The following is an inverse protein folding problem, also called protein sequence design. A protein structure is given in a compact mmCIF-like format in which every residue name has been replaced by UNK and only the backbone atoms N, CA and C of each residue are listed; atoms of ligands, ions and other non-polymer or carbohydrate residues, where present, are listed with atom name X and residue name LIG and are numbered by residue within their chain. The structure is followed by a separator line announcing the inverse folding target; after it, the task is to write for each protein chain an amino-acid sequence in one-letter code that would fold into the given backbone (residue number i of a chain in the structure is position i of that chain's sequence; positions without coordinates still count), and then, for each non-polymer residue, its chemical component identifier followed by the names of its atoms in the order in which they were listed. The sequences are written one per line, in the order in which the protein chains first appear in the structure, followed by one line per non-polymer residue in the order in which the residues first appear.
data_IF_306115133706
#
_entry.id   IF_306115133706
#
_cell.length_a   1.000
_cell.length_b   1.000
_cell.length_c   1.000
_cell.angle_alpha   90.00
_cell.angle_beta   90.00
_cell.angle_gamma   90.00
#
_symmetry.space_group_name_H-M   'P 1'
#
loop_
_entity.id
_entity.type
_entity.pdbx_description
1 polymer ?
#
# COMPACT_ATOMS: atom_id res chain seq x y z
N UNK A 1 5.80 -3.43 -28.40
CA UNK A 1 6.51 -3.73 -30.26
C UNK A 1 6.18 -2.00 -30.44
N UNK A 2 7.63 -1.26 -30.94
CA UNK A 2 7.92 -0.02 -31.51
C UNK A 2 7.34 0.07 -32.71
N UNK A 3 6.02 0.18 -33.86
CA UNK A 3 6.09 0.21 -34.97
C UNK A 3 6.55 1.49 -35.21
N UNK A 4 7.80 2.35 -36.33
CA UNK A 4 7.76 3.73 -36.73
C UNK A 4 7.73 3.12 -38.21
N UNK A 5 6.93 4.00 -39.04
CA UNK A 5 6.80 3.70 -40.04
C UNK A 5 7.94 4.63 -41.29
N UNK A 6 8.84 5.37 -40.81
CA UNK A 6 9.78 5.65 -41.59
C UNK A 6 11.06 5.65 -41.03
N UNK A 7 12.06 5.36 -41.33
CA UNK A 7 13.27 4.71 -41.25
C UNK A 7 14.31 5.74 -40.19
N UNK A 8 15.34 4.78 -39.79
CA UNK A 8 15.94 5.23 -38.67
C UNK A 8 15.70 5.31 -37.26
N UNK A 9 16.22 4.50 -36.67
CA UNK A 9 15.86 4.31 -35.16
C UNK A 9 17.23 4.90 -34.96
N UNK A 10 17.90 6.01 -34.04
CA UNK A 10 18.68 6.03 -33.12
C UNK A 10 18.81 5.94 -32.01
N UNK A 11 18.96 4.49 -31.42
CA UNK A 11 18.78 4.27 -30.08
C UNK A 11 20.18 4.48 -29.13
N UNK A 12 20.01 5.51 -28.31
CA UNK A 12 21.21 5.89 -27.58
C UNK A 12 20.73 5.27 -26.46
N UNK A 13 22.22 4.32 -25.76
CA UNK A 13 22.83 3.58 -24.88
C UNK A 13 22.68 4.64 -23.42
N UNK A 14 21.86 5.23 -22.72
CA UNK A 14 22.05 5.98 -21.63
C UNK A 14 23.26 5.20 -20.75
N UNK A 15 22.80 3.90 -20.37
CA UNK A 15 23.25 3.20 -19.06
C UNK A 15 23.56 1.31 -18.78
N UNK A 16 24.02 1.02 -18.91
CA UNK A 16 23.73 -0.73 -18.89
C UNK A 16 23.76 -0.57 -17.07
N UNK A 17 22.21 -1.44 -16.49
CA UNK A 17 22.18 -2.10 -15.69
C UNK A 17 22.48 -3.22 -15.21
N UNK A 18 23.31 -3.68 -14.22
CA UNK A 18 23.61 -4.81 -14.28
C UNK A 18 22.60 -5.85 -13.31
N UNK A 19 22.56 -6.72 -14.22
CA UNK A 19 21.08 -7.66 -12.92
C UNK A 19 21.56 -8.20 -11.50
N UNK A 20 21.09 -7.49 -10.53
CA UNK A 20 21.35 -7.92 -9.51
C UNK A 20 20.44 -6.71 -8.45
N UNK A 21 20.64 -6.86 -6.80
CA UNK A 21 20.09 -5.02 -6.56
C UNK A 21 21.00 -4.21 -6.71
N UNK A 22 20.39 -3.58 -7.24
CA UNK A 22 20.78 -1.91 -7.55
C UNK A 22 21.66 -1.42 -6.43
N UNK A 23 22.31 -0.51 -6.76
CA UNK A 23 23.42 0.48 -5.65
C UNK A 23 22.39 1.45 -4.95
N UNK A 24 22.44 1.32 -3.65
CA UNK A 24 21.80 2.05 -3.30
C UNK A 24 22.17 3.98 -3.87
N UNK A 25 23.17 4.76 -4.38
CA UNK A 25 23.50 5.65 -5.00
C UNK A 25 22.59 6.12 -6.38
N UNK A 26 22.01 4.51 -7.10
CA UNK A 26 21.19 4.45 -8.56
C UNK A 26 19.88 4.56 -8.30
N UNK A 27 19.68 4.25 -7.10
CA UNK A 27 18.03 3.82 -6.52
C UNK A 27 17.44 4.82 -5.03
N UNK A 28 18.42 6.33 -4.69
CA UNK A 28 18.37 6.94 -4.02
C UNK A 28 17.30 7.84 -4.12
N UNK A 29 16.96 8.02 -5.13
CA UNK A 29 16.15 8.97 -5.92
C UNK A 29 14.34 8.12 -5.50
N UNK A 30 14.14 7.12 -5.49
CA UNK A 30 13.13 6.45 -4.61
C UNK A 30 13.21 5.68 -3.49
N UNK A 31 14.14 6.00 -3.20
CA UNK A 31 14.35 5.01 -1.46
C UNK A 31 14.40 6.48 -0.89
N UNK A 32 15.19 7.74 -0.66
CA UNK A 32 15.49 8.74 0.14
C UNK A 32 13.49 9.31 0.41
N UNK A 33 13.02 9.43 -0.18
CA UNK A 33 11.52 9.98 0.30
C UNK A 33 10.72 8.85 0.94
N UNK A 34 10.84 7.75 1.08
CA UNK A 34 10.07 6.52 1.53
C UNK A 34 10.82 6.55 2.89
N UNK A 35 12.40 6.79 3.56
CA UNK A 35 12.68 6.65 4.40
C UNK A 35 12.90 7.54 5.22
N UNK A 36 12.43 8.81 4.23
CA UNK A 36 12.33 10.27 4.97
C UNK A 36 10.57 10.39 5.67
N UNK A 37 9.87 10.04 5.26
CA UNK A 37 8.36 9.61 5.66
C UNK A 37 8.25 8.32 6.71
N UNK A 38 8.96 7.81 6.37
CA UNK A 38 9.19 6.91 7.97
C UNK A 38 10.18 7.20 8.92
N UNK A 39 10.84 8.06 9.04
CA UNK A 39 11.47 8.73 9.82
C UNK A 39 10.66 9.88 10.62
N UNK A 40 9.85 10.59 9.48
CA UNK A 40 8.80 11.41 9.85
C UNK A 40 7.49 11.00 10.51
N UNK A 41 7.15 9.65 10.32
CA UNK A 41 6.10 8.78 11.08
C UNK A 41 6.81 8.35 12.36
N UNK A 42 8.08 7.95 12.75
CA UNK A 42 8.42 7.55 13.82
C UNK A 42 7.96 8.97 14.60
N UNK A 43 8.79 10.16 14.31
CA UNK A 43 8.81 10.92 15.15
C UNK A 43 7.57 11.51 15.71
N UNK A 44 6.52 11.85 14.86
CA UNK A 44 5.11 12.14 15.12
C UNK A 44 4.66 11.10 15.56
N UNK A 45 4.88 9.83 15.73
CA UNK A 45 4.52 8.64 16.83
C UNK A 45 4.92 8.88 18.18
N UNK A 46 6.31 9.13 17.94
CA UNK A 46 6.98 9.94 19.37
C UNK A 46 6.75 10.87 20.18
N UNK A 47 5.90 11.68 19.61
CA UNK A 47 5.55 13.06 19.78
C UNK A 47 4.12 12.56 20.15
N UNK A 48 3.42 11.79 20.01
CA UNK A 48 1.76 11.47 20.02
C UNK A 48 2.08 10.61 21.32
N UNK A 49 2.70 9.82 21.41
CA UNK A 49 3.04 9.11 23.15
C UNK A 49 1.97 8.54 23.22
N UNK A 50 1.53 8.47 24.34
CA UNK A 50 0.61 7.63 25.11
C UNK A 50 -0.58 7.96 24.84
N UNK A 51 -0.67 9.39 24.50
CA UNK A 51 -1.77 10.31 24.47
C UNK A 51 -3.24 9.42 23.71
N UNK A 52 -4.18 9.53 24.50
CA UNK A 52 -5.07 8.98 23.91
C UNK A 52 -6.74 9.64 23.61
N UNK A 53 -6.48 10.88 24.18
CA UNK A 53 -7.74 12.35 23.88
C UNK A 53 -7.13 12.90 22.31
N UNK A 54 -8.11 12.54 22.13
CA UNK A 54 -7.79 12.70 20.04
C UNK A 54 -7.69 14.76 20.13
N UNK A 55 -8.66 15.34 21.09
CA UNK A 55 -8.62 16.50 20.85
C UNK A 55 -7.54 16.83 21.10
N UNK A 56 -6.69 16.56 21.93
CA UNK A 56 -5.19 17.05 22.93
C UNK A 56 -3.87 17.06 21.61
N UNK A 57 -4.14 15.59 20.85
CA UNK A 57 -3.22 14.89 20.07
C UNK A 57 -3.37 16.01 19.01
N UNK A 58 -4.81 16.30 18.65
CA UNK A 58 -5.44 17.37 17.59
C UNK A 58 -4.37 18.81 17.90
N UNK A 59 -4.77 19.39 19.02
CA UNK A 59 -4.01 20.79 19.19
C UNK A 59 -2.69 21.22 19.05
N UNK A 60 -1.99 19.48 19.47
CA UNK A 60 -0.51 19.70 19.57
C UNK A 60 0.09 19.64 18.16
N UNK A 61 -0.27 18.99 17.04
CA UNK A 61 -0.21 19.61 15.73
C UNK A 61 -1.09 20.42 14.82
N UNK A 62 -1.49 21.20 15.43
CA UNK A 62 -2.91 22.12 15.19
C UNK A 62 -3.74 21.88 14.01
N UNK A 63 -4.02 20.30 14.01
CA UNK A 63 -4.83 19.74 13.33
C UNK A 63 -6.63 19.65 13.68
N UNK A 64 -7.50 19.67 12.92
CA UNK A 64 -9.08 19.14 13.82
C UNK A 64 -9.05 17.85 13.68
N UNK A 65 -10.09 17.57 14.47
CA UNK A 65 -10.44 16.08 15.10
C UNK A 65 -11.85 16.07 13.55
N UNK A 66 -11.66 14.70 12.78
CA UNK A 66 -12.44 14.73 11.60
C UNK A 66 -13.36 13.45 11.68
N UNK A 67 -14.58 13.34 11.43
CA UNK A 67 -15.52 12.07 11.91
C UNK A 67 -15.84 11.30 10.36
N UNK A 68 -15.02 10.08 10.51
CA UNK A 68 -15.36 9.33 8.73
C UNK A 68 -16.68 8.48 9.16
N UNK A 69 -17.39 8.66 7.95
CA UNK A 69 -18.71 7.75 7.86
C UNK A 69 -18.44 7.00 7.08
N UNK A 70 -19.40 5.63 6.81
CA UNK A 70 -19.22 4.46 5.65
C UNK A 70 -18.04 4.28 6.10
N UNK A 71 -17.03 3.77 6.36
CA UNK A 71 -16.01 2.93 6.35
C UNK A 71 -15.95 1.71 6.31
N UNK A 72 -15.49 1.00 5.72
CA UNK A 72 -16.06 -0.41 5.18
C UNK A 72 -14.61 -1.46 4.96
N UNK A 73 -13.83 -2.56 5.68
CA UNK A 73 -13.18 -3.59 6.14
C UNK A 73 -12.87 -3.62 4.70
N UNK A 74 -13.78 -3.68 3.35
CA UNK A 74 -13.98 -4.21 2.41
C UNK A 74 -12.77 -3.41 1.39
N UNK A 75 -13.08 -1.73 1.18
CA UNK A 75 -12.29 -0.90 0.36
C UNK A 75 -11.10 -0.77 0.87
N UNK A 76 -10.73 -0.72 2.27
CA UNK A 76 -9.68 -0.02 2.82
C UNK A 76 -9.77 1.39 2.41
N UNK A 77 -10.58 2.10 2.39
CA UNK A 77 -10.94 3.35 2.23
C UNK A 77 -11.64 4.19 2.96
N UNK A 78 -10.84 5.42 3.17
CA UNK A 78 -11.62 6.09 4.23
C UNK A 78 -12.42 7.43 3.56
N UNK A 79 -13.42 7.68 3.20
CA UNK A 79 -14.04 9.25 2.62
C UNK A 79 -13.00 9.85 3.44
N UNK A 80 -13.31 11.29 2.28
CA UNK A 80 -12.25 12.66 2.42
C UNK A 80 -10.92 12.25 2.39
N UNK A 81 -10.21 10.77 2.49
CA UNK A 81 -8.88 10.70 3.48
C UNK A 81 -8.09 9.99 2.50
N UNK A 82 -9.04 8.98 1.58
CA UNK A 82 -8.39 8.17 0.73
C UNK A 82 -8.31 6.78 1.10
N UNK A 83 -7.31 5.86 0.52
CA UNK A 83 -6.66 4.96 0.58
C UNK A 83 -6.23 4.68 1.63
N UNK A 84 -6.80 3.67 2.80
CA UNK A 84 -6.01 3.94 4.29
C UNK A 84 -5.77 2.60 4.26
N UNK A 85 -5.56 1.33 3.89
CA UNK A 85 -5.90 0.04 4.31
C UNK A 85 -5.49 -0.32 5.92
N UNK A 86 -4.69 0.09 6.42
CA UNK A 86 -3.58 0.07 7.46
C UNK A 86 -4.52 0.92 8.90
N UNK A 87 -4.76 2.10 8.33
CA UNK A 87 -5.83 2.70 9.07
C UNK A 87 -7.06 2.31 9.53
N UNK A 88 -7.76 1.60 9.03
CA UNK A 88 -9.20 0.95 8.50
C UNK A 88 -9.04 -0.33 9.07
N UNK A 89 -7.90 -1.17 8.66
CA UNK A 89 -8.02 -2.17 9.81
C UNK A 89 -7.50 -2.35 11.11
N UNK A 90 -6.67 -1.10 11.87
CA UNK A 90 -6.27 -0.73 12.96
C UNK A 90 -8.28 -0.26 13.67
N UNK A 91 -9.01 0.45 13.03
CA UNK A 91 -10.40 1.17 13.50
C UNK A 91 -10.88 0.05 13.44
N UNK A 92 -11.05 -1.55 12.75
CA UNK A 92 -11.91 -2.55 12.87
C UNK A 92 -11.41 -3.24 14.14
N UNK A 93 -9.39 -3.53 15.13
CA UNK A 93 -9.71 -3.88 15.36
C UNK A 93 -9.80 -3.24 16.87
N UNK A 94 -9.63 -1.75 16.41
CA UNK A 94 -9.99 -0.94 18.02
C UNK A 94 -11.20 -1.60 19.24
N UNK A 95 -11.28 -1.48 20.15
CA UNK A 95 -12.90 -1.06 20.49
C UNK A 95 -13.29 -0.02 20.61
N UNK A 96 -15.01 -0.40 20.91
CA UNK A 96 -15.76 0.87 20.73
C UNK A 96 -15.57 2.02 21.36
N UNK A 97 -15.44 3.05 21.23
CA UNK A 97 -15.27 4.43 22.23
C UNK A 97 -13.54 4.04 22.33
N UNK A 98 -12.83 3.30 22.15
CA UNK A 98 -11.45 3.50 22.31
C UNK A 98 -10.92 4.28 21.62
N UNK A 99 -9.76 5.06 21.77
CA UNK A 99 -8.60 5.76 21.40
C UNK A 99 -7.32 4.80 21.16
N UNK A 100 -7.18 4.45 19.24
CA UNK A 100 -5.80 3.31 18.66
C UNK A 100 -4.74 3.90 19.36
N UNK A 101 -3.92 3.28 19.72
CA UNK A 101 -2.51 3.51 19.24
C UNK A 101 -2.08 4.60 18.06
N UNK A 102 -1.03 5.28 17.74
CA UNK A 102 -0.71 5.69 16.62
C UNK A 102 -0.76 4.89 15.69
N UNK A 103 -1.08 4.64 14.29
CA UNK A 103 -1.16 4.40 12.64
C UNK A 103 -0.63 5.09 11.56
N UNK A 104 0.50 4.23 11.33
CA UNK A 104 0.95 4.93 10.36
C UNK A 104 0.17 4.45 8.97
N UNK A 105 -0.30 5.11 8.42
CA UNK A 105 -1.04 4.98 7.25
C UNK A 105 -0.30 5.49 6.15
N UNK A 106 -0.65 5.17 4.55
CA UNK A 106 -0.17 5.52 3.48
C UNK A 106 0.60 7.30 3.66
N UNK A 107 -0.93 7.70 3.98
CA UNK A 107 -0.37 9.41 3.23
C UNK A 107 -0.23 9.71 4.86
N UNK A 108 -0.04 9.63 6.05
CA UNK A 108 0.03 10.30 7.11
C UNK A 108 0.14 8.84 8.44
N UNK A 109 -0.22 10.07 9.92
CA UNK A 109 0.09 9.13 11.02
C UNK A 109 -1.51 9.44 11.67
N UNK A 110 -2.11 7.90 11.54
CA UNK A 110 -3.61 8.46 11.96
C UNK A 110 -3.80 8.24 13.55
N UNK A 111 -4.77 8.67 14.03
CA UNK A 111 -4.96 8.11 15.62
C UNK A 111 -6.82 8.13 15.80
N UNK A 112 -7.30 6.74 16.15
CA UNK A 112 -8.93 6.21 15.20
C UNK A 112 -9.31 6.25 17.23
N UNK A 113 -10.47 6.87 16.83
CA UNK A 113 -11.77 6.18 17.90
C UNK A 113 -12.85 5.89 17.31
N UNK A 114 -13.29 4.57 17.32
CA UNK A 114 -14.49 3.83 16.82
C UNK A 114 -15.58 4.26 17.29
N UNK A 115 -16.55 5.53 16.68
CA UNK A 115 -17.58 6.29 17.37
C UNK A 115 -19.05 5.06 16.80
N UNK A 116 -19.04 4.21 16.09
CA UNK A 116 -19.56 2.92 15.61
C UNK A 116 -18.91 2.27 15.39
N UNK A 117 -19.51 0.82 15.62
CA UNK A 117 -19.24 -0.87 14.78
C UNK A 117 -20.43 -1.27 14.66
N UNK A 118 -20.90 -1.65 13.46
CA UNK A 118 -22.18 -2.77 13.17
C UNK A 118 -21.43 -3.89 13.80
N UNK A 119 -22.64 -4.47 14.43
CA UNK A 119 -22.39 -5.86 14.91
C UNK A 119 -22.19 -6.73 13.49
N UNK A 120 -21.24 -7.79 13.79
CA UNK A 120 -21.39 -8.76 12.95
C UNK A 120 -22.57 -9.33 12.62
N UNK A 121 -23.25 -9.70 11.52
CA UNK A 121 -24.30 -10.29 11.02
C UNK A 121 -23.85 -11.94 11.02
N UNK A 122 -24.33 -13.15 12.30
CA UNK A 122 -24.07 -14.17 12.14
C UNK A 122 -24.35 -14.75 10.49
N UNK A 123 -24.80 -14.00 9.84
CA UNK A 123 -24.82 -14.88 8.61
C UNK A 123 -24.01 -14.53 7.48
N UNK A 124 -22.80 -13.73 7.73
CA UNK A 124 -21.50 -13.51 7.13
C UNK A 124 -21.26 -15.23 6.80
N UNK A 125 -21.44 -16.22 6.03
CA UNK A 125 -20.94 -17.19 5.58
C UNK A 125 -19.23 -16.72 5.38
N UNK A 126 -18.68 -17.00 6.45
CA UNK A 126 -17.03 -16.82 6.56
C UNK A 126 -16.57 -17.66 5.57
N UNK A 127 -16.95 -18.92 5.54
CA UNK A 127 -16.38 -20.01 4.40
C UNK A 127 -16.40 -19.91 2.86
N UNK A 128 -17.35 -18.64 2.58
CA UNK A 128 -17.68 -18.88 1.16
C UNK A 128 -16.75 -17.23 0.84
N UNK A 129 -16.73 -16.82 1.82
CA UNK A 129 -15.87 -15.61 1.77
C UNK A 129 -14.19 -15.88 1.53
N UNK A 130 -13.94 -16.95 2.36
CA UNK A 130 -12.90 -17.40 2.46
C UNK A 130 -12.36 -18.43 1.60
N UNK A 131 -13.57 -18.76 0.87
CA UNK A 131 -13.38 -19.68 -0.28
C UNK A 131 -12.85 -18.29 -2.00
N UNK A 132 -13.65 -17.24 -1.77
CA UNK A 132 -13.53 -16.40 -2.74
C UNK A 132 -12.63 -15.72 -2.96
N UNK A 133 -12.35 -15.10 -1.43
CA UNK A 133 -10.88 -14.50 -1.33
C UNK A 133 -9.54 -15.78 -1.85
N UNK A 134 -9.46 -16.87 -1.40
CA UNK A 134 -8.51 -17.89 -1.86
C UNK A 134 -8.67 -18.52 -3.38
N UNK A 135 -9.53 -18.48 -4.01
CA UNK A 135 -9.49 -18.06 -5.54
C UNK A 135 -9.21 -17.12 -6.30
N UNK A 136 -9.65 -15.79 -5.73
CA UNK A 136 -8.69 -14.58 -6.68
C UNK A 136 -7.33 -14.93 -5.99
N UNK A 137 -6.48 -15.49 -5.21
CA UNK A 137 -5.62 -15.25 -4.65
C UNK A 137 -4.55 -16.32 -5.83
N UNK A 138 -5.45 -17.35 -5.94
CA UNK A 138 -5.22 -18.54 -6.49
C UNK A 138 -4.92 -18.05 -8.16
N UNK A 139 -5.48 -17.52 -8.43
CA UNK A 139 -5.67 -16.97 -10.03
C UNK A 139 -4.30 -16.03 -10.24
N UNK A 140 -4.05 -15.06 -9.25
CA UNK A 140 -3.21 -14.30 -9.13
C UNK A 140 -2.01 -14.89 -8.83
N UNK A 141 -1.65 -16.03 -8.12
CA UNK A 141 -0.51 -16.47 -8.18
C UNK A 141 -0.07 -17.49 -9.39
N UNK A 142 -0.77 -17.82 -9.99
CA UNK A 142 -0.80 -18.21 -11.51
C UNK A 142 -0.27 -17.88 -12.24
N UNK A 143 -0.71 -16.12 -12.66
CA UNK A 143 -0.12 -15.40 -13.19
C UNK A 143 1.20 -15.38 -13.06
N UNK A 144 1.79 -14.89 -11.77
CA UNK A 144 3.02 -14.53 -11.62
C UNK A 144 3.71 -15.42 -11.46
N UNK A 145 3.36 -17.17 -11.12
CA UNK A 145 4.24 -17.76 -11.42
C UNK A 145 4.68 -18.21 -12.50
N UNK A 146 3.96 -18.16 -13.77
CA UNK A 146 4.55 -18.21 -15.59
C UNK A 146 5.16 -17.19 -15.66
N UNK A 147 5.08 -15.97 -14.84
CA UNK A 147 5.89 -14.93 -15.02
C UNK A 147 7.31 -15.27 -14.39
N UNK A 148 7.23 -15.48 -13.20
CA UNK A 148 8.30 -16.37 -12.54
C UNK A 148 9.22 -17.45 -13.65
N UNK A 149 8.34 -18.01 -13.90
CA UNK A 149 9.11 -19.19 -14.19
C UNK A 149 9.81 -18.56 -15.95
N UNK A 150 9.25 -17.97 -16.31
CA UNK A 150 9.53 -17.37 -17.44
C UNK A 150 10.95 -16.25 -17.64
N UNK A 151 11.06 -15.67 -16.26
CA UNK A 151 12.51 -14.87 -15.67
C UNK A 151 13.21 -15.64 -15.46
N UNK A 152 13.04 -16.97 -14.73
CA UNK A 152 14.24 -17.59 -14.27
C UNK A 152 14.74 -18.82 -15.63
N UNK A 153 14.12 -19.01 -16.32
CA UNK A 153 14.02 -19.36 -17.87
C UNK A 153 14.83 -18.73 -18.88
N UNK A 154 16.57 -18.77 -19.32
CA UNK A 154 16.84 -17.80 -20.34
C UNK A 154 16.47 -18.10 -21.47
N UNK A 155 15.42 -17.42 -22.21
CA UNK A 155 14.31 -17.06 -23.47
C UNK A 155 15.30 -16.07 -23.64
N UNK A 156 15.78 -16.83 -25.19
CA UNK A 156 16.33 -16.41 -26.27
C UNK A 156 15.35 -16.02 -27.24
N UNK A 157 14.97 -14.54 -28.03
CA UNK A 157 13.78 -13.85 -28.24
C UNK A 157 14.55 -13.69 -29.35
N UNK A 158 13.85 -15.21 -30.39
CA UNK A 158 14.32 -14.98 -31.92
C UNK A 158 14.02 -13.92 -32.60
N UNK A 159 12.99 -13.19 -32.12
CA UNK A 159 11.72 -12.54 -33.13
C UNK A 159 12.60 -11.77 -33.62
N UNK A 160 13.43 -10.94 -33.67
CA UNK A 160 14.37 -10.40 -34.36
C UNK A 160 14.99 -10.75 -35.43
N UNK A 161 15.22 -11.72 -35.58
CA UNK A 161 16.28 -12.36 -36.51
C UNK A 161 15.15 -13.06 -37.82
N UNK A 162 13.61 -13.20 -37.42
CA UNK A 162 12.92 -13.29 -38.11
C UNK A 162 12.06 -11.85 -39.19
N UNK A 163 12.09 -10.71 -38.47
CA UNK A 163 11.96 -9.47 -39.60
C UNK A 163 12.94 -8.68 -39.72
#
# INVERSE_FOLDING_TARGET
TFFFTNKYVIAGLKSIRKPGKPNVNDVRAEIEPLVINEKKAALIKERIGSESNLNTVAQTFGVQVDTASNVSFHNGFIPGLGAEPAVVGAAFKQDLNQTSAPVVGKTGVFVVKPVFKPSTDPSLNIPQIKRQQVSSLQAQVRSRLITAMKKNLDIEDNRSRFY
#
